data_IF_781114878474
#
_entry.id   IF_781114878474
#
_cell.length_a   1.000
_cell.length_b   1.000
_cell.length_c   1.000
_cell.angle_alpha   90.00
_cell.angle_beta   90.00
_cell.angle_gamma   90.00
#
_symmetry.space_group_name_H-M   'P 1'
#
loop_
_entity.id
_entity.type
_entity.pdbx_description
1 polymer ?
#
# COMPACT_ATOMS: atom_id res chain seq x y z
N UNK A 1 -2.42 -17.16 -21.09
CA UNK A 1 -3.09 -16.49 -21.16
C UNK A 1 -3.29 -15.03 -21.55
N UNK A 2 -4.00 -14.79 -22.99
CA UNK A 2 -3.86 -13.70 -23.54
C UNK A 2 -3.58 -12.41 -22.28
N UNK A 3 -1.97 -11.33 -22.76
CA UNK A 3 -1.77 -10.23 -21.66
C UNK A 3 -3.13 -9.61 -22.11
N UNK A 4 -3.76 -9.00 -21.39
CA UNK A 4 -4.62 -7.57 -21.15
C UNK A 4 -4.38 -6.70 -20.64
N UNK A 5 -4.78 -6.02 -22.19
CA UNK A 5 -4.28 -4.64 -22.03
C UNK A 5 -4.99 -3.13 -21.12
N UNK A 6 -3.93 -3.10 -20.08
CA UNK A 6 -4.45 -1.75 -19.21
C UNK A 6 -4.38 -0.60 -19.92
N UNK A 7 -6.16 0.06 -19.17
CA UNK A 7 -6.24 1.28 -19.97
C UNK A 7 -6.42 2.53 -18.88
N UNK A 8 -6.44 3.68 -19.45
CA UNK A 8 -6.97 4.59 -18.31
C UNK A 8 -7.60 4.25 -17.28
N UNK A 9 -9.00 4.07 -17.73
CA UNK A 9 -9.96 3.79 -16.84
C UNK A 9 -9.30 3.24 -15.29
N UNK A 10 -8.64 2.06 -16.10
CA UNK A 10 -8.09 0.59 -14.92
C UNK A 10 -7.59 1.25 -13.98
N UNK A 11 -6.58 2.00 -14.41
CA UNK A 11 -5.78 3.09 -13.84
C UNK A 11 -6.16 4.01 -12.78
N UNK A 12 -7.37 4.82 -13.27
CA UNK A 12 -8.01 5.92 -12.27
C UNK A 12 -9.10 5.02 -11.20
N UNK A 13 -9.14 3.73 -11.47
CA UNK A 13 -9.92 3.09 -10.49
C UNK A 13 -9.18 2.58 -9.67
N UNK A 14 -7.88 2.48 -9.69
CA UNK A 14 -6.65 1.28 -9.07
C UNK A 14 -6.56 2.97 -7.66
N UNK A 15 -5.97 4.01 -8.89
CA UNK A 15 -5.96 4.75 -7.82
C UNK A 15 -6.94 5.67 -6.88
N UNK A 16 -7.96 5.68 -7.34
CA UNK A 16 -9.14 5.56 -6.80
C UNK A 16 -9.22 5.05 -5.36
N UNK A 17 -9.01 3.62 -5.60
CA UNK A 17 -9.29 2.85 -4.45
C UNK A 17 -7.75 2.96 -3.13
N UNK A 18 -6.82 3.20 -3.77
CA UNK A 18 -5.33 3.72 -2.82
C UNK A 18 -6.38 4.85 -2.12
N UNK A 19 -6.47 5.79 -2.67
CA UNK A 19 -7.14 6.83 -2.30
C UNK A 19 -8.35 6.99 -0.77
N UNK A 20 -8.89 5.62 -1.38
CA UNK A 20 -10.37 5.54 -0.05
C UNK A 20 -9.30 4.74 0.98
N UNK A 21 -8.55 3.69 0.37
CA UNK A 21 -7.58 2.71 1.50
C UNK A 21 -6.95 3.52 2.60
N UNK A 22 -6.31 4.67 1.90
CA UNK A 22 -5.41 5.97 2.84
C UNK A 22 -6.26 6.61 3.77
N UNK A 23 -7.55 7.03 3.30
CA UNK A 23 -8.16 7.95 4.37
C UNK A 23 -8.84 6.81 5.24
N UNK A 24 -9.21 5.48 5.18
CA UNK A 24 -9.50 4.72 6.03
C UNK A 24 -8.54 3.99 6.75
N UNK A 25 -7.39 3.41 6.40
CA UNK A 25 -6.30 4.24 7.30
C UNK A 25 -5.86 5.41 8.28
N UNK A 26 -5.80 5.90 7.73
CA UNK A 26 -6.19 7.48 8.53
C UNK A 26 -7.10 7.30 9.78
N UNK A 27 -8.57 7.31 9.33
CA UNK A 27 -9.72 7.11 10.34
C UNK A 27 -9.61 5.77 11.61
N UNK A 28 -8.78 4.84 10.97
CA UNK A 28 -9.09 4.03 11.76
C UNK A 28 -7.93 3.64 12.92
N UNK A 29 -6.23 4.81 12.47
CA UNK A 29 -5.50 4.41 13.05
C UNK A 29 -4.69 5.70 13.50
N UNK A 30 -5.54 6.77 13.48
CA UNK A 30 -5.17 8.21 13.53
C UNK A 30 -4.29 9.04 12.69
N UNK A 31 -4.28 10.29 12.76
CA UNK A 31 -3.96 10.93 11.47
C UNK A 31 -1.95 10.48 11.60
N UNK A 32 -1.76 10.18 10.46
CA UNK A 32 -0.34 11.04 10.33
C UNK A 32 0.80 10.72 11.01
N UNK A 33 1.24 9.65 12.07
CA UNK A 33 2.63 9.78 12.96
C UNK A 33 3.31 9.69 12.01
N UNK A 34 4.77 10.23 12.11
CA UNK A 34 5.86 10.00 11.23
C UNK A 34 6.36 8.28 11.48
N UNK A 35 6.72 7.64 10.44
CA UNK A 35 7.13 6.41 10.73
C UNK A 35 8.64 6.65 10.31
N UNK A 36 9.15 5.82 11.49
CA UNK A 36 11.24 6.15 10.92
C UNK A 36 11.22 4.96 9.71
N UNK A 37 11.93 4.81 8.97
CA UNK A 37 12.93 3.90 7.99
C UNK A 37 12.46 2.74 8.38
N UNK A 38 12.58 2.61 9.38
CA UNK A 38 12.54 1.10 9.75
C UNK A 38 11.16 0.22 9.88
N UNK A 39 10.58 1.08 10.73
CA UNK A 39 9.06 0.89 10.61
C UNK A 39 8.54 1.30 8.88
N UNK A 40 8.67 1.53 8.43
CA UNK A 40 8.24 2.03 7.16
C UNK A 40 8.92 0.78 6.54
N UNK A 41 9.98 0.36 6.58
CA UNK A 41 10.42 -1.37 5.99
C UNK A 41 9.56 -2.54 6.37
N UNK A 42 9.31 -2.34 7.64
CA UNK A 42 8.19 -3.02 8.42
C UNK A 42 7.09 -3.55 8.18
N UNK A 43 6.30 -2.56 7.96
CA UNK A 43 5.29 -2.36 7.37
C UNK A 43 4.80 -3.31 5.58
N UNK A 44 5.66 -2.49 4.96
CA UNK A 44 6.00 -3.01 3.43
C UNK A 44 6.57 -4.61 3.92
N UNK A 45 7.59 -4.60 4.41
CA UNK A 45 7.71 -6.17 4.33
C UNK A 45 6.68 -7.12 4.37
N UNK A 46 5.64 -6.99 5.44
CA UNK A 46 4.38 -7.07 6.14
C UNK A 46 3.44 -7.32 5.04
N UNK A 47 3.07 -6.55 4.65
CA UNK A 47 2.63 -6.29 3.62
C UNK A 47 2.85 -6.89 2.01
N UNK A 48 4.34 -6.88 2.00
CA UNK A 48 4.74 -7.67 0.92
C UNK A 48 4.82 -9.14 0.89
N UNK A 49 4.65 -9.81 2.23
CA UNK A 49 4.49 -11.34 2.67
C UNK A 49 2.61 -11.37 2.27
N UNK A 50 2.20 -10.86 2.98
CA UNK A 50 0.84 -11.30 2.75
C UNK A 50 0.01 -11.09 1.18
N UNK A 51 0.60 -10.43 0.66
CA UNK A 51 0.37 -10.47 -1.13
C UNK A 51 0.78 -11.44 -1.55
N UNK A 52 2.66 -12.40 -1.33
CA UNK A 52 2.73 -13.72 -1.25
C UNK A 52 1.85 -14.86 -0.75
N UNK A 53 1.10 -14.91 -0.16
CA UNK A 53 0.40 -15.68 1.02
C UNK A 53 -1.11 -15.62 -0.08
N UNK A 54 -1.22 -14.00 -0.18
CA UNK A 54 -2.79 -14.14 -1.10
C UNK A 54 -2.89 -14.72 -2.68
N UNK A 55 -1.74 -14.35 -3.56
CA UNK A 55 -1.40 -15.21 -4.58
C UNK A 55 -1.43 -16.65 -4.42
N UNK A 56 -0.15 -17.25 -3.20
CA UNK A 56 -0.30 -18.44 -3.41
C UNK A 56 -1.91 -19.51 -3.00
N UNK A 57 -2.70 -18.81 -2.46
CA UNK A 57 -4.04 -18.79 -1.94
C UNK A 57 -5.24 -18.76 -3.31
N UNK A 58 -4.66 -18.08 -4.23
CA UNK A 58 -5.70 -17.27 -5.36
C UNK A 58 -6.74 -16.88 -4.80
N UNK A 59 -6.26 -15.77 -3.84
CA UNK A 59 -7.23 -14.78 -3.72
C UNK A 59 -7.41 -13.60 -4.25
N UNK A 60 -7.95 -13.46 -5.62
CA UNK A 60 -7.81 -12.45 -6.00
C UNK A 60 -8.56 -10.97 -5.08
N UNK A 61 -9.22 -11.13 -4.27
CA UNK A 61 -9.51 -9.69 -3.52
C UNK A 61 -8.46 -9.66 -2.76
N UNK A 62 -8.14 -10.16 -2.11
CA UNK A 62 -7.04 -10.24 -1.22
C UNK A 62 -5.89 -9.77 -1.44
N UNK A 63 -5.48 -10.38 -3.04
CA UNK A 63 -4.08 -9.77 -4.18
C UNK A 63 -4.28 -7.96 -4.28
N UNK A 64 -5.85 -7.91 -4.42
CA UNK A 64 -5.89 -6.54 -4.60
C UNK A 64 -6.01 -6.03 -3.42
N UNK A 65 -6.32 -6.05 -2.17
CA UNK A 65 -6.20 -5.33 -1.50
C UNK A 65 -4.67 -5.40 -0.45
N UNK A 66 -3.81 -6.07 -0.93
CA UNK A 66 -2.57 -6.17 -0.41
C UNK A 66 -1.43 -5.01 -1.31
N UNK A 67 -2.10 -5.60 -2.64
CA UNK A 67 -1.02 -4.30 -3.56
C UNK A 67 -1.65 -2.76 -2.98
N UNK A 68 -2.73 -2.76 -2.62
CA UNK A 68 -3.17 -1.22 -2.16
C UNK A 68 -2.85 -1.19 -1.04
N UNK A 69 -2.23 -1.73 0.15
CA UNK A 69 -1.58 -1.76 1.25
C UNK A 69 -0.09 -1.68 1.26
N UNK A 70 0.29 -1.74 0.41
CA UNK A 70 2.23 -1.89 -0.14
C UNK A 70 1.66 -0.48 -0.91
N UNK A 71 0.96 0.19 -1.35
CA UNK A 71 0.94 1.60 -2.02
C UNK A 71 0.36 2.32 -1.21
N UNK A 72 -0.22 2.35 0.01
CA UNK A 72 -0.50 2.79 0.78
C UNK A 72 1.07 3.07 1.70
N UNK A 73 1.62 1.78 2.39
CA UNK A 73 2.70 2.19 3.26
C UNK A 73 3.91 2.48 2.37
N UNK A 74 3.92 2.32 1.28
CA UNK A 74 5.46 3.20 0.41
C UNK A 74 4.77 4.39 0.29
N UNK A 75 3.50 5.16 0.01
CA UNK A 75 3.81 6.52 0.12
C UNK A 75 3.40 7.18 1.63
N UNK A 76 3.04 6.31 1.79
CA UNK A 76 3.77 7.10 3.88
C UNK A 76 4.76 6.85 4.08
N UNK A 77 5.48 5.95 3.95
CA UNK A 77 7.17 5.88 3.73
C UNK A 77 7.69 7.09 3.34
N UNK A 78 7.38 7.76 2.06
CA UNK A 78 7.79 8.27 1.30
C UNK A 78 7.56 9.74 1.47
N UNK A 79 6.63 10.09 2.21
CA UNK A 79 5.98 11.15 3.04
C UNK A 79 6.72 11.60 3.94
N UNK A 80 7.20 10.36 5.38
CA UNK A 80 7.65 10.69 6.51
C UNK A 80 9.52 10.82 5.67
N UNK A 81 9.96 10.36 5.04
CA UNK A 81 11.34 10.94 4.44
C UNK A 81 11.27 12.09 3.52
N UNK A 82 10.17 12.44 3.24
CA UNK A 82 10.15 14.32 2.80
C UNK A 82 9.97 15.49 3.61
N UNK A 83 9.38 14.71 4.93
CA UNK A 83 9.13 15.68 5.73
C UNK A 83 10.57 15.55 7.10
N UNK A 84 11.62 14.53 6.95
CA UNK A 84 12.70 14.62 7.51
C UNK A 84 12.68 13.71 9.03
N UNK A 85 11.90 12.84 8.65
CA UNK A 85 11.57 11.48 9.62
C UNK A 85 12.92 10.82 9.54
N UNK A 86 13.79 11.29 9.50
CA UNK A 86 15.08 9.68 9.82
C UNK A 86 15.64 10.11 11.56
N UNK A 87 15.39 8.72 11.67
CA UNK A 87 15.98 8.25 12.83
C UNK A 87 16.87 7.45 12.42
N UNK A 88 18.23 7.56 12.62
CA UNK A 88 19.65 7.15 12.62
C UNK A 88 20.21 6.97 13.93
#
# INVERSE_FOLDING_TARGET
MPRVQITSAHIAHADAGVRDEMRRQIQEKGDLSFCSSHESLGVIGEEHKELGDAIQANDREQIKKELRDIVVAATWALASETAGGWDW
#
